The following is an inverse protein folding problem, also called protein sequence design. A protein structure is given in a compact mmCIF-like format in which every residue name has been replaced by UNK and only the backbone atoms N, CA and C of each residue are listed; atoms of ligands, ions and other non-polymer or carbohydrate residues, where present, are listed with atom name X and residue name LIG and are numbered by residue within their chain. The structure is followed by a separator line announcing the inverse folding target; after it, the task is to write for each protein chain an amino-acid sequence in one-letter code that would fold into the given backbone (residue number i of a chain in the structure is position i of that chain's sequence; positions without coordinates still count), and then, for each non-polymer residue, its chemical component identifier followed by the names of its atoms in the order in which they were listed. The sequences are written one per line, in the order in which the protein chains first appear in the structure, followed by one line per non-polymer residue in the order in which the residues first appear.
data_IF_539843661952
#
_entry.id   IF_539843661952
#
_cell.length_a   1.000
_cell.length_b   1.000
_cell.length_c   1.000
_cell.angle_alpha   90.00
_cell.angle_beta   90.00
_cell.angle_gamma   90.00
#
_symmetry.space_group_name_H-M   'P 1'
#
loop_
_entity.id
_entity.type
_entity.pdbx_description
1 polymer ?
#
# COMPACT_ATOMS: atom_id res chain seq x y z
N UNK A 1 1.41 -37.89 -34.68
CA UNK A 1 1.14 -36.78 -33.19
C UNK A 1 1.56 -37.23 -31.69
N UNK A 2 3.27 -37.37 -31.83
CA UNK A 2 3.43 -37.34 -30.26
C UNK A 2 3.20 -36.29 -29.39
N UNK A 3 2.58 -36.14 -28.71
CA UNK A 3 2.12 -35.73 -27.91
C UNK A 3 3.15 -35.86 -26.61
N UNK A 4 4.18 -35.39 -26.50
CA UNK A 4 5.36 -35.13 -25.14
C UNK A 4 4.73 -34.41 -24.15
N UNK A 5 3.98 -35.58 -23.24
CA UNK A 5 3.34 -35.22 -22.10
C UNK A 5 4.37 -34.65 -20.87
N UNK A 6 4.54 -33.37 -21.34
CA UNK A 6 5.58 -32.07 -20.77
C UNK A 6 4.90 -32.28 -19.10
N UNK A 7 5.95 -33.54 -18.49
CA UNK A 7 5.65 -33.72 -16.74
C UNK A 7 6.30 -32.40 -16.11
N UNK A 8 5.27 -31.63 -15.69
CA UNK A 8 6.60 -30.68 -14.71
C UNK A 8 6.89 -31.23 -13.85
N UNK A 9 8.59 -30.81 -13.23
CA UNK A 9 8.44 -31.41 -11.91
C UNK A 9 7.67 -31.21 -10.70
N UNK A 10 7.52 -31.55 -10.11
CA UNK A 10 6.81 -31.52 -8.75
C UNK A 10 7.22 -29.91 -7.78
N UNK A 11 8.59 -29.83 -7.98
CA UNK A 11 8.80 -28.47 -7.67
C UNK A 11 8.00 -27.22 -8.63
N UNK A 12 7.83 -27.68 -9.29
CA UNK A 12 7.33 -27.01 -10.42
C UNK A 12 6.57 -26.12 -10.12
N UNK A 13 5.40 -27.16 -9.47
CA UNK A 13 4.16 -26.56 -9.37
C UNK A 13 4.11 -25.97 -7.55
N UNK A 14 5.18 -26.14 -6.93
CA UNK A 14 4.93 -25.97 -5.53
C UNK A 14 5.12 -24.23 -5.96
N UNK A 15 6.77 -24.19 -6.67
CA UNK A 15 7.19 -22.64 -6.89
C UNK A 15 5.92 -21.54 -7.78
N UNK A 16 5.05 -22.02 -8.68
CA UNK A 16 4.52 -21.52 -9.11
C UNK A 16 3.03 -20.82 -7.69
N UNK A 17 2.50 -22.36 -7.00
CA UNK A 17 1.48 -22.06 -5.84
C UNK A 17 2.11 -21.23 -5.12
N UNK A 18 3.02 -21.33 -4.50
CA UNK A 18 4.10 -20.27 -3.43
C UNK A 18 3.40 -18.44 -4.52
N UNK A 19 4.04 -18.49 -5.58
CA UNK A 19 4.71 -17.02 -6.32
C UNK A 19 3.13 -16.68 -6.59
N UNK A 20 1.79 -17.19 -6.47
CA UNK A 20 0.34 -17.19 -7.11
C UNK A 20 0.04 -16.80 -5.68
N UNK A 21 0.12 -17.63 -4.24
CA UNK A 21 -0.03 -17.14 -3.32
C UNK A 21 0.01 -15.96 -2.92
N UNK A 22 1.55 -14.97 -3.12
CA UNK A 22 2.41 -14.35 -2.80
C UNK A 22 1.32 -12.77 -3.51
N UNK A 23 1.43 -12.96 -4.83
CA UNK A 23 0.53 -12.13 -5.63
C UNK A 23 -0.74 -11.88 -5.03
N UNK A 24 -1.64 -13.15 -4.74
CA UNK A 24 -2.88 -13.04 -4.39
C UNK A 24 -3.07 -12.34 -3.07
N UNK A 25 -1.68 -12.46 -2.36
CA UNK A 25 -2.24 -11.72 -0.89
C UNK A 25 -1.77 -10.78 -0.96
N UNK A 26 -0.86 -10.07 -1.37
CA UNK A 26 -0.15 -8.47 -1.94
C UNK A 26 -1.53 -7.65 -2.39
N UNK A 27 -2.56 -8.47 -3.58
CA UNK A 27 -3.50 -7.88 -4.49
C UNK A 27 -4.65 -7.51 -3.09
N UNK A 28 -4.91 -8.32 -2.34
CA UNK A 28 -5.79 -8.07 -1.51
C UNK A 28 -5.40 -6.95 -0.14
N UNK A 29 -4.03 -7.29 -0.14
CA UNK A 29 -3.33 -5.98 0.79
C UNK A 29 -3.81 -4.45 0.22
N UNK A 30 -3.43 -4.18 -1.14
CA UNK A 30 -3.71 -3.23 -1.79
C UNK A 30 -5.38 -2.91 -2.11
N UNK A 31 -6.06 -3.84 -2.58
CA UNK A 31 -7.58 -3.86 -2.03
C UNK A 31 -8.18 -3.55 -0.83
N UNK A 32 -7.74 -4.18 0.71
CA UNK A 32 -7.77 -3.66 2.00
C UNK A 32 -7.63 -2.26 1.67
N UNK A 33 -6.23 -1.99 1.51
CA UNK A 33 -5.91 -0.28 1.71
C UNK A 33 -6.16 0.65 1.16
N UNK A 34 -6.82 0.19 0.01
CA UNK A 34 -8.23 0.96 -0.80
C UNK A 34 -9.50 1.31 -0.23
N UNK A 35 -10.07 0.37 0.17
CA UNK A 35 -11.27 0.12 0.66
C UNK A 35 -10.90 0.97 1.95
N UNK A 36 -10.35 0.48 2.85
CA UNK A 36 -10.11 1.64 4.40
C UNK A 36 -10.03 2.83 4.33
N UNK A 37 -9.02 3.45 2.68
CA UNK A 37 -8.74 4.74 2.92
C UNK A 37 -9.78 5.33 1.90
N UNK A 38 -10.79 4.54 1.22
CA UNK A 38 -11.91 5.40 0.82
C UNK A 38 -12.93 5.27 1.74
N UNK A 39 -13.54 3.95 2.37
CA UNK A 39 -14.33 4.22 3.71
C UNK A 39 -14.00 5.43 4.67
N UNK A 40 -12.75 5.30 4.88
CA UNK A 40 -12.45 6.74 5.82
C UNK A 40 -12.16 8.17 5.37
N UNK A 41 -12.19 8.07 4.03
CA UNK A 41 -12.62 9.29 3.16
C UNK A 41 -13.79 9.43 2.86
N UNK A 42 -14.76 8.54 3.22
CA UNK A 42 -16.21 8.38 3.41
C UNK A 42 -17.26 8.82 4.26
N UNK A 43 -16.32 8.34 5.42
CA UNK A 43 -16.78 8.88 6.76
C UNK A 43 -16.51 10.59 6.79
N UNK A 44 -15.85 11.22 6.53
CA UNK A 44 -15.23 12.66 6.56
C UNK A 44 -16.31 13.18 5.75
N UNK A 45 -17.35 12.51 5.10
CA UNK A 45 -18.80 13.18 4.64
C UNK A 45 -18.26 14.05 3.02
N UNK A 46 -17.26 13.62 2.01
CA UNK A 46 -16.76 13.91 0.97
C UNK A 46 -17.94 13.47 0.26
N UNK A 47 -18.89 14.28 -0.17
CA UNK A 47 -20.29 14.43 -1.31
C UNK A 47 -19.60 14.88 -2.36
N UNK A 48 -19.67 13.95 -3.39
CA UNK A 48 -18.82 13.85 -4.57
C UNK A 48 -19.29 14.53 -6.17
N UNK A 49 -20.65 15.44 -5.99
CA UNK A 49 -21.04 15.99 -6.28
C UNK A 49 -21.30 17.13 -6.79
N UNK A 50 -20.45 18.01 -5.91
CA UNK A 50 -20.02 19.42 -5.95
C UNK A 50 -18.20 19.66 -5.42
N UNK A 51 -17.77 18.45 -5.74
CA UNK A 51 -16.15 18.36 -4.83
C UNK A 51 -15.18 19.50 -5.62
N UNK A 52 -15.31 19.95 -6.81
CA UNK A 52 -14.36 20.93 -7.32
C UNK A 52 -13.68 21.89 -6.38
N UNK A 53 -15.22 22.79 -6.47
CA UNK A 53 -14.42 24.08 -5.32
C UNK A 53 -14.83 23.66 -3.89
N UNK A 54 -15.76 22.55 -3.41
CA UNK A 54 -15.08 22.01 -1.75
C UNK A 54 -13.55 21.98 -1.58
N UNK A 55 -13.57 20.97 -2.80
CA UNK A 55 -11.68 20.85 -2.42
C UNK A 55 -10.84 21.67 -3.16
N UNK A 56 -10.36 22.37 -3.33
CA UNK A 56 -9.95 23.91 -3.70
C UNK A 56 -10.13 24.39 -2.34
N UNK A 57 -11.15 24.60 -1.99
CA UNK A 57 -11.34 25.37 -0.63
C UNK A 57 -10.61 24.39 0.52
N UNK A 58 -11.39 23.12 0.52
CA UNK A 58 -10.71 22.47 1.62
C UNK A 58 -9.13 21.83 1.56
N UNK A 59 -8.47 22.36 0.28
CA UNK A 59 -7.17 21.93 0.18
C UNK A 59 -6.14 23.34 0.90
N UNK A 60 -6.99 24.48 0.18
CA UNK A 60 -6.44 25.74 0.76
C UNK A 60 -6.53 25.32 2.72
N UNK A 61 -7.49 25.54 3.00
CA UNK A 61 -7.81 24.89 4.52
C UNK A 61 -6.87 23.68 5.23
N UNK A 62 -6.52 23.00 4.05
CA UNK A 62 -6.32 21.40 4.77
C UNK A 62 -4.26 21.77 4.50
N UNK A 63 -4.16 23.06 3.21
CA UNK A 63 -2.61 22.86 4.24
C UNK A 63 -2.50 23.94 5.13
N UNK A 64 -3.48 24.67 5.57
CA UNK A 64 -3.32 25.74 6.75
C UNK A 64 -4.12 24.78 7.69
N UNK A 65 -4.64 23.50 8.34
CA UNK A 65 -4.84 22.80 9.32
C UNK A 65 -4.13 21.23 9.37
N UNK A 66 -3.84 20.83 8.15
CA UNK A 66 -2.80 19.64 8.43
C UNK A 66 -1.80 19.81 8.81
N UNK A 67 -1.24 18.94 10.02
CA UNK A 67 -0.69 18.43 10.76
C UNK A 67 0.21 17.12 9.50
N UNK A 68 1.04 17.58 8.29
CA UNK A 68 1.52 16.87 7.79
C UNK A 68 1.56 15.16 9.09
N UNK A 69 1.46 14.41 8.91
CA UNK A 69 1.59 13.11 10.00
C UNK A 69 3.62 13.46 10.03
N UNK A 70 3.58 13.73 11.40
CA UNK A 70 4.79 13.98 11.48
C UNK A 70 5.90 12.75 11.03
N UNK A 71 7.21 13.34 10.44
CA UNK A 71 8.05 11.98 10.12
C UNK A 71 7.95 10.82 10.69
N UNK A 72 8.30 10.97 11.98
CA UNK A 72 8.24 10.15 13.36
C UNK A 72 7.20 9.22 13.11
N UNK A 73 5.89 9.63 13.40
CA UNK A 73 4.62 8.76 13.40
C UNK A 73 4.38 8.03 11.92
N UNK A 74 5.32 8.48 10.75
CA UNK A 74 5.16 7.95 9.62
C UNK A 74 6.38 6.24 9.81
N UNK A 75 7.42 6.84 10.15
CA UNK A 75 8.45 5.52 10.28
C UNK A 75 7.82 4.63 11.39
N UNK A 76 7.45 5.17 12.41
CA UNK A 76 7.04 3.96 13.64
C UNK A 76 5.75 3.22 13.08
N UNK A 77 5.03 3.84 11.74
CA UNK A 77 3.70 2.58 11.21
C UNK A 77 5.10 2.10 10.57
N UNK A 78 5.75 2.16 9.68
CA UNK A 78 7.10 0.99 8.68
C UNK A 78 7.45 0.33 9.73
N UNK A 79 8.19 0.73 10.30
CA UNK A 79 8.66 -0.07 11.75
C UNK A 79 7.52 -1.21 12.15
N UNK A 80 6.32 -1.11 12.56
CA UNK A 80 5.11 -2.11 12.97
C UNK A 80 4.67 -2.84 11.60
N UNK A 81 4.62 -2.42 10.19
CA UNK A 81 4.71 -3.54 9.13
C UNK A 81 5.41 -4.24 9.45
N UNK A 82 6.84 -3.54 9.24
CA UNK A 82 7.88 -4.61 9.38
C UNK A 82 8.02 -5.47 10.07
N UNK A 83 7.67 -5.33 11.70
CA UNK A 83 7.68 -6.11 12.80
C UNK A 83 6.50 -7.31 12.41
N UNK A 84 4.97 -6.76 12.00
CA UNK A 84 4.43 -7.62 11.77
C UNK A 84 4.68 -8.62 10.32
N UNK A 85 5.88 -8.69 9.88
CA UNK A 85 6.03 -9.19 8.70
C UNK A 85 5.16 -8.97 7.40
N UNK A 86 4.19 -7.82 7.51
CA UNK A 86 3.87 -7.46 6.37
C UNK A 86 4.63 -6.88 4.94
N UNK A 87 5.89 -6.55 5.32
CA UNK A 87 6.81 -5.59 4.77
C UNK A 87 7.99 -6.48 4.61
N UNK A 88 8.81 -7.03 3.96
CA UNK A 88 10.59 -7.43 4.05
C UNK A 88 11.03 -6.32 4.17
N UNK A 89 11.93 -6.83 5.28
CA UNK A 89 13.42 -5.98 5.67
C UNK A 89 14.03 -5.26 4.39
N UNK A 90 14.05 -5.84 3.22
CA UNK A 90 14.44 -4.86 2.29
C UNK A 90 12.93 -3.62 1.84
N UNK A 91 12.01 -4.39 1.57
CA UNK A 91 10.81 -3.40 1.68
C UNK A 91 11.00 -2.33 2.16
N UNK A 92 10.95 -2.67 3.72
CA UNK A 92 10.90 -1.69 5.30
C UNK A 92 12.47 -0.76 4.54
N UNK A 93 13.58 -0.65 4.65
CA UNK A 93 14.43 0.01 4.53
C UNK A 93 14.64 0.89 2.85
N UNK A 94 14.05 0.47 1.74
CA UNK A 94 13.41 1.39 0.87
C UNK A 94 12.58 2.32 1.27
N UNK A 95 11.77 1.83 1.96
CA UNK A 95 10.16 2.82 2.26
C UNK A 95 10.97 4.06 3.31
N UNK A 96 11.62 3.38 4.38
CA UNK A 96 12.05 4.44 5.11
C UNK A 96 13.39 5.34 4.60
N UNK A 97 14.05 5.05 3.56
CA UNK A 97 14.95 5.84 2.90
C UNK A 97 14.24 7.15 1.80
N UNK A 98 12.92 6.31 1.32
CA UNK A 98 12.21 7.38 0.60
C UNK A 98 11.44 8.25 1.64
N UNK A 99 10.73 8.16 2.69
CA UNK A 99 10.65 9.06 3.31
C UNK A 99 11.13 10.10 3.82
N UNK A 100 12.96 9.56 3.95
CA UNK A 100 13.69 10.19 4.82
C UNK A 100 14.39 11.15 3.95
N UNK A 101 14.01 10.73 2.73
CA UNK A 101 14.48 11.56 1.35
C UNK A 101 13.54 12.91 0.86
N UNK A 102 12.25 12.63 1.35
CA UNK A 102 11.00 13.35 1.25
C UNK A 102 11.18 14.69 2.02
N UNK A 103 11.85 14.45 3.20
CA UNK A 103 11.89 15.29 4.47
C UNK A 103 12.50 16.60 3.74
N UNK A 104 13.91 15.94 3.23
CA UNK A 104 15.06 17.05 3.07
C UNK A 104 14.51 17.57 1.76
N UNK A 105 13.98 17.85 1.39
CA UNK A 105 13.63 18.19 -0.45
C UNK A 105 12.54 19.06 -0.35
#
# INVERSE_FOLDING_TARGET
MLLSTVRFPASYDLVWSLALGVVALGFVAVVVLVVVNVVRARRNGISPLTSQVDLAARLLQSRALQPDRSLDERLVELDDLAARGVISTDEHREARAAVLRGDRS
#
